data_IF_484797870365
#
_entry.id   IF_484797870365
#
_cell.length_a   1.000
_cell.length_b   1.000
_cell.length_c   1.000
_cell.angle_alpha   90.00
_cell.angle_beta   90.00
_cell.angle_gamma   90.00
#
_symmetry.space_group_name_H-M   'P 1'
#
loop_
_entity.id
_entity.type
_entity.pdbx_description
1 polymer ?
#
# COMPACT_ATOMS: atom_id res chain seq x y z
N UNK A 1 2.66 -4.73 -5.66
CA UNK A 1 1.72 -5.56 -4.81
C UNK A 1 0.94 -5.36 -3.33
N UNK A 2 2.40 -5.03 -2.65
CA UNK A 2 1.64 -5.37 -1.27
C UNK A 2 0.68 -4.16 -0.68
N UNK A 3 0.93 -2.80 -1.35
CA UNK A 3 -0.50 -1.44 -0.58
C UNK A 3 -1.66 -2.11 -1.47
N UNK A 4 -1.53 -2.80 -2.59
CA UNK A 4 -2.75 -3.28 -3.29
C UNK A 4 -3.72 -4.32 -2.97
N UNK A 5 -2.99 -5.38 -2.02
CA UNK A 5 -3.24 -6.49 -1.33
C UNK A 5 -3.97 -6.00 -0.30
N UNK A 6 -2.62 -5.55 0.66
CA UNK A 6 -3.09 -5.41 2.22
C UNK A 6 -4.45 -4.10 2.03
N UNK A 7 -4.86 -3.52 1.40
CA UNK A 7 -5.38 -2.08 1.80
C UNK A 7 -6.39 -1.65 0.79
N UNK A 8 -6.32 -2.38 -0.60
CA UNK A 8 -7.63 -2.22 -1.37
C UNK A 8 -8.22 -3.69 -1.70
N UNK A 9 -7.62 -4.90 -2.03
CA UNK A 9 -8.40 -5.90 -2.09
C UNK A 9 -9.27 -6.29 -0.79
N UNK A 10 -8.32 -6.02 0.43
CA UNK A 10 -8.63 -6.18 1.99
C UNK A 10 -10.03 -5.15 1.89
N UNK A 11 -9.62 -4.47 1.80
CA UNK A 11 -11.48 -3.33 2.45
C UNK A 11 -12.21 -3.03 1.14
N UNK A 12 -12.24 -3.52 -0.08
CA UNK A 12 -13.00 -3.20 -1.19
C UNK A 12 -11.59 -2.22 -2.21
N UNK A 13 -12.03 -2.78 -3.67
CA UNK A 13 -10.95 -1.95 -4.20
C UNK A 13 -12.01 -0.15 -4.68
N UNK A 14 -13.13 -0.15 -4.50
CA UNK A 14 -13.77 1.21 -4.58
C UNK A 14 -13.87 1.93 -2.96
N UNK A 15 -13.52 1.30 -2.00
CA UNK A 15 -13.16 2.16 -0.24
C UNK A 15 -13.23 3.58 -0.32
N UNK A 16 -14.32 4.52 -0.29
CA UNK A 16 -13.43 5.97 -0.10
C UNK A 16 -12.70 6.28 0.74
N UNK A 17 -12.43 5.27 1.85
CA UNK A 17 -11.55 5.48 2.82
C UNK A 17 -10.48 5.04 2.34
N UNK A 18 -9.68 3.91 2.03
CA UNK A 18 -8.66 3.86 1.69
C UNK A 18 -7.90 4.55 0.41
N UNK A 19 -9.20 4.99 -0.51
CA UNK A 19 -8.24 5.97 -1.42
C UNK A 19 -8.07 7.50 -1.04
N UNK A 20 -8.89 8.10 0.42
CA UNK A 20 -8.50 8.95 0.89
C UNK A 20 -7.09 8.59 1.87
N UNK A 21 -6.96 7.75 2.27
CA UNK A 21 -5.51 7.24 2.72
C UNK A 21 -4.68 7.04 1.63
N UNK A 22 -4.96 6.73 0.82
CA UNK A 22 -3.51 6.46 -0.27
C UNK A 22 -3.37 8.06 -0.41
N UNK A 23 -4.59 9.00 -0.96
CA UNK A 23 -4.23 10.25 -1.53
C UNK A 23 -3.27 11.12 -0.17
N UNK A 24 -3.69 11.01 0.46
CA UNK A 24 -2.67 11.65 2.17
C UNK A 24 -1.39 11.26 2.16
N UNK A 25 -1.23 10.01 2.16
CA UNK A 25 -0.27 8.92 2.53
C UNK A 25 0.86 8.61 1.83
N UNK A 26 0.28 8.80 0.59
CA UNK A 26 1.16 8.22 -0.91
C UNK A 26 1.22 9.49 -1.44
N UNK A 27 0.82 10.17 -1.89
CA UNK A 27 0.19 11.14 -3.21
C UNK A 27 1.07 12.44 -2.75
N UNK A 28 -0.14 13.07 -1.66
CA UNK A 28 -0.63 14.20 -1.14
C UNK A 28 1.18 14.62 -0.64
N UNK A 29 1.94 13.88 -0.39
CA UNK A 29 3.60 14.20 0.13
C UNK A 29 4.42 14.21 -0.71
N UNK A 30 4.05 14.37 -2.36
CA UNK A 30 4.84 13.99 -3.38
C UNK A 30 6.52 14.00 -2.37
N UNK A 31 7.32 14.43 -2.84
CA UNK A 31 9.08 13.99 -2.58
C UNK A 31 9.19 14.58 -1.72
N UNK A 32 8.56 15.34 -0.84
CA UNK A 32 8.82 15.91 0.67
C UNK A 32 8.48 15.01 1.64
N UNK A 33 8.17 13.76 1.55
CA UNK A 33 8.55 12.90 2.58
C UNK A 33 9.17 11.52 1.85
N UNK A 34 9.70 10.92 2.76
CA UNK A 34 10.97 9.57 2.41
C UNK A 34 9.89 8.56 1.90
N UNK A 35 9.54 7.60 0.71
CA UNK A 35 8.94 6.64 0.68
C UNK A 35 8.82 5.68 2.26
N UNK A 36 9.94 5.25 2.46
CA UNK A 36 9.55 4.41 3.34
C UNK A 36 8.51 5.06 4.10
N UNK A 37 8.75 6.01 5.02
CA UNK A 37 7.12 6.27 5.81
C UNK A 37 6.17 6.42 5.17
N UNK A 38 6.10 7.16 4.00
CA UNK A 38 4.83 6.93 3.16
C UNK A 38 4.17 5.74 3.09
N UNK A 39 4.82 4.67 3.20
CA UNK A 39 4.59 3.22 2.82
C UNK A 39 4.17 2.67 4.11
N UNK A 40 5.31 3.23 5.43
CA UNK A 40 4.69 2.67 6.55
C UNK A 40 3.66 3.34 7.23
N UNK A 41 3.48 4.36 6.94
CA UNK A 41 1.97 5.23 7.01
C UNK A 41 0.66 4.92 6.96
N UNK A 42 0.85 4.30 5.67
CA UNK A 42 -0.32 3.86 4.52
C UNK A 42 -0.14 2.09 4.90
N UNK A 43 0.83 1.49 5.17
CA UNK A 43 0.54 0.13 5.46
C UNK A 43 0.30 -0.66 7.07
N UNK A 44 0.76 0.40 7.83
CA UNK A 44 0.83 0.26 9.38
C UNK A 44 2.21 -0.59 9.74
N UNK A 45 2.71 -0.63 8.92
CA UNK A 45 4.05 -1.53 9.19
C UNK A 45 5.08 -1.35 8.25
N UNK A 46 6.09 -1.86 8.09
CA UNK A 46 6.90 -2.30 6.73
C UNK A 46 6.59 -2.80 5.73
N UNK A 47 6.54 -2.48 4.48
CA UNK A 47 6.55 -2.89 3.02
C UNK A 47 7.11 -4.68 2.84
N UNK A 48 6.42 -5.72 2.62
CA UNK A 48 6.89 -7.15 2.66
C UNK A 48 6.84 -7.40 0.97
N UNK A 49 7.65 -8.30 0.49
CA UNK A 49 7.21 -8.84 -0.70
C UNK A 49 6.24 -10.25 -1.04
N UNK A 50 6.13 -10.24 0.03
CA UNK A 50 4.97 -11.53 -0.37
C UNK A 50 4.32 -11.49 -0.97
N UNK A 51 3.67 -10.64 -0.95
CA UNK A 51 2.27 -9.75 -2.49
C UNK A 51 2.84 -10.00 -3.80
N UNK A 52 4.15 -9.21 -3.72
CA UNK A 52 4.96 -9.78 -5.50
C UNK A 52 5.31 -11.10 -5.86
N UNK A 53 5.54 -11.81 -4.67
CA UNK A 53 6.02 -12.96 -5.04
C UNK A 53 4.69 -13.83 -5.17
N UNK A 54 3.66 -13.62 -4.40
CA UNK A 54 2.38 -14.40 -4.98
C UNK A 54 2.01 -13.81 -6.43
N UNK A 55 2.12 -12.49 -6.78
CA UNK A 55 1.38 -12.28 -7.83
C UNK A 55 2.06 -12.74 -8.92
N UNK A 56 3.47 -13.16 -9.20
CA UNK A 56 4.03 -13.79 -10.30
C UNK A 56 4.87 -15.17 -9.97
N UNK A 57 3.96 -16.03 -8.85
CA UNK A 57 3.50 -16.79 -8.97
C UNK A 57 4.72 -17.68 -8.09
N UNK A 58 5.45 -17.09 -7.57
CA UNK A 58 6.75 -17.71 -6.92
C UNK A 58 6.86 -17.84 -5.30
N UNK A 59 5.61 -17.83 -4.64
CA UNK A 59 5.18 -18.33 -3.68
C UNK A 59 3.57 -18.51 -3.59
N UNK A 60 2.91 -19.11 -2.50
CA UNK A 60 1.70 -19.39 -2.14
C UNK A 60 1.10 -18.68 -1.73
#
# INVERSE_FOLDING_TARGET
>A
ADMYETRFLRNGIDNLQTGLDYRHEIIFPGGSRDASVSLRAFLGRDPQNDAILRSIGLSE
#
